data_IF_573877514218
#
_entry.id   IF_573877514218
#
_cell.length_a   1.000
_cell.length_b   1.000
_cell.length_c   1.000
_cell.angle_alpha   90.00
_cell.angle_beta   90.00
_cell.angle_gamma   90.00
#
_symmetry.space_group_name_H-M   'P 1'
#
loop_
_entity.id
_entity.type
_entity.pdbx_description
1 polymer ?
#
# COMPACT_ATOMS: atom_id res chain seq x y z
N UNK A 1 -13.66 4.66 -40.30
CA UNK A 1 -13.56 5.91 -39.02
C UNK A 1 -12.94 4.90 -38.14
N UNK A 2 -11.33 4.95 -37.80
CA UNK A 2 -10.84 3.77 -36.89
C UNK A 2 -10.31 4.91 -35.97
N UNK A 3 -11.56 4.99 -34.81
CA UNK A 3 -11.37 5.21 -33.57
C UNK A 3 -10.98 4.14 -32.61
N UNK A 4 -9.51 3.64 -32.95
CA UNK A 4 -8.77 2.73 -32.25
C UNK A 4 -8.05 3.76 -30.84
N UNK A 5 -9.45 3.65 -30.03
CA UNK A 5 -9.40 4.05 -28.38
C UNK A 5 -8.33 2.98 -27.99
N UNK A 6 -6.81 3.76 -27.92
CA UNK A 6 -5.60 3.23 -26.98
C UNK A 6 -6.20 2.98 -25.52
N UNK A 7 -7.23 2.07 -25.26
CA UNK A 7 -7.26 1.68 -23.85
C UNK A 7 -6.12 1.35 -24.04
N UNK A 8 -5.14 1.59 -23.02
CA UNK A 8 -3.92 1.36 -22.45
C UNK A 8 -3.90 0.09 -21.72
N UNK A 9 -3.58 -0.86 -22.52
CA UNK A 9 -3.17 -2.24 -21.69
C UNK A 9 -3.65 -2.09 -20.23
N UNK A 10 -4.18 -1.80 -19.48
CA UNK A 10 -3.93 -1.99 -18.38
C UNK A 10 -3.03 -2.95 -17.77
N UNK A 11 -1.78 -2.93 -17.68
CA UNK A 11 -0.54 -3.87 -17.43
C UNK A 11 -1.28 -4.76 -16.38
N UNK A 12 -1.25 -6.55 -17.31
CA UNK A 12 -2.02 -7.52 -16.42
C UNK A 12 -1.76 -7.26 -14.82
N UNK A 13 -0.46 -6.65 -14.66
CA UNK A 13 -0.13 -6.67 -13.10
C UNK A 13 -0.93 -5.79 -11.91
N UNK A 14 -1.66 -4.86 -12.97
CA UNK A 14 -2.78 -3.86 -12.10
C UNK A 14 -4.25 -4.69 -12.26
N UNK A 15 -4.31 -5.28 -12.80
CA UNK A 15 -5.28 -6.72 -12.79
C UNK A 15 -5.57 -7.46 -11.76
N UNK A 16 -4.12 -7.79 -11.33
CA UNK A 16 -3.75 -9.12 -10.65
C UNK A 16 -4.17 -8.95 -8.97
N UNK A 17 -4.87 -9.81 -8.30
CA UNK A 17 -5.44 -9.54 -7.53
C UNK A 17 -3.69 -9.58 -6.65
N UNK A 18 -3.30 -9.45 -5.44
CA UNK A 18 -1.99 -9.16 -4.99
C UNK A 18 -1.95 -10.55 -4.49
N UNK A 19 -1.10 -11.57 -4.61
CA UNK A 19 -0.30 -12.59 -4.17
C UNK A 19 -0.28 -12.47 -2.82
N UNK A 20 -1.06 -13.56 -1.85
CA UNK A 20 -0.21 -14.01 -0.39
C UNK A 20 1.30 -13.33 -0.19
N UNK A 21 2.43 -13.91 -0.68
CA UNK A 21 3.71 -13.24 -0.74
C UNK A 21 3.86 -11.49 -0.72
N UNK A 22 3.15 -11.24 -1.52
CA UNK A 22 3.14 -9.79 -1.91
C UNK A 22 2.18 -8.81 -0.73
N UNK A 23 1.05 -9.43 0.01
CA UNK A 23 0.54 -8.69 0.98
C UNK A 23 1.84 -8.91 2.24
N UNK A 24 2.37 -10.06 2.30
CA UNK A 24 2.91 -10.77 3.54
C UNK A 24 4.54 -9.53 3.44
N UNK A 25 4.53 -9.09 1.95
CA UNK A 25 6.06 -8.67 1.64
C UNK A 25 5.40 -6.21 1.78
N UNK A 26 4.19 -6.29 1.78
CA UNK A 26 4.05 -4.97 1.86
C UNK A 26 3.53 -5.06 3.25
N UNK A 27 3.40 -5.76 4.18
CA UNK A 27 3.24 -5.82 5.40
C UNK A 27 4.13 -5.34 6.17
N UNK A 28 5.21 -6.34 5.52
CA UNK A 28 6.45 -5.84 6.34
C UNK A 28 7.45 -4.65 6.09
N UNK A 29 6.98 -4.14 5.11
CA UNK A 29 7.57 -3.24 4.53
C UNK A 29 7.06 -1.79 5.20
N UNK A 30 5.86 -2.11 5.57
CA UNK A 30 4.85 -1.26 6.05
C UNK A 30 5.40 -0.76 8.17
N UNK A 31 5.43 -1.87 8.57
CA UNK A 31 6.07 -2.56 10.02
C UNK A 31 7.60 -1.95 10.09
N UNK A 32 8.79 -2.34 8.81
CA UNK A 32 9.86 -2.16 9.09
C UNK A 32 10.53 -0.42 8.55
N UNK A 33 9.39 -0.05 7.60
CA UNK A 33 10.00 1.26 6.83
C UNK A 33 8.80 2.10 7.03
N UNK A 34 7.49 2.17 6.50
CA UNK A 34 6.50 2.88 6.57
C UNK A 34 5.60 3.11 7.81
N UNK A 35 5.80 3.40 8.85
CA UNK A 35 5.93 3.32 10.59
C UNK A 35 6.35 4.04 10.80
N UNK A 36 8.35 3.78 11.16
CA UNK A 36 9.13 4.82 11.48
C UNK A 36 9.05 5.77 10.19
N UNK A 37 9.18 5.51 8.96
CA UNK A 37 9.03 6.81 8.38
C UNK A 37 7.98 7.98 8.37
N UNK A 38 6.61 7.56 9.09
CA UNK A 38 5.74 8.33 9.46
C UNK A 38 5.73 9.11 10.66
N UNK A 39 6.58 8.45 11.99
CA UNK A 39 6.86 8.79 12.79
C UNK A 39 7.69 9.81 12.76
N UNK A 40 9.09 9.71 12.02
CA UNK A 40 9.63 10.32 11.99
C UNK A 40 9.57 12.04 10.78
N UNK A 41 7.96 11.95 10.38
CA UNK A 41 7.58 12.95 9.50
C UNK A 41 6.51 13.72 10.37
N UNK A 42 7.01 13.15 11.98
CA UNK A 42 5.80 13.73 13.30
C UNK A 42 4.27 13.40 12.69
N UNK A 43 4.10 11.98 12.49
CA UNK A 43 2.96 11.54 12.30
C UNK A 43 2.61 10.27 13.55
N UNK A 44 1.68 10.34 14.39
CA UNK A 44 1.45 8.92 15.30
C UNK A 44 0.86 8.16 14.65
N UNK A 45 1.38 6.87 14.28
CA UNK A 45 0.45 5.93 13.39
C UNK A 45 -0.26 4.78 14.60
N UNK A 46 -1.64 4.92 14.70
CA UNK A 46 -1.95 4.04 15.45
C UNK A 46 -2.00 2.66 15.35
N UNK A 47 -1.52 1.54 16.04
CA UNK A 47 -1.24 0.52 15.45
C UNK A 47 -1.96 -0.78 16.45
N UNK A 48 -3.48 -0.30 17.35
CA UNK A 48 -3.65 -0.72 18.12
C UNK A 48 -4.91 -1.55 17.61
N UNK A 49 -5.02 -0.80 15.78
CA UNK A 49 -6.07 -1.40 15.13
C UNK A 49 -5.76 -2.46 14.07
N UNK A 50 -4.31 -2.43 14.27
CA UNK A 50 -3.22 -3.71 13.91
C UNK A 50 -3.84 -4.70 13.66
N UNK A 51 -4.43 -5.17 12.77
CA UNK A 51 -4.31 -7.06 12.61
C UNK A 51 -2.97 -7.36 12.23
N UNK A 52 -2.81 -9.01 13.01
CA UNK A 52 -2.15 -9.87 12.43
C UNK A 52 -1.65 -9.93 10.98
N UNK A 53 -0.16 -10.15 10.61
CA UNK A 53 0.10 -10.23 9.47
C UNK A 53 -0.46 -11.32 8.36
N UNK A 54 -0.29 -12.82 9.24
CA UNK A 54 -1.48 -13.68 8.71
C UNK A 54 -3.11 -13.06 8.49
N UNK A 55 -3.53 -12.52 9.33
CA UNK A 55 -4.92 -12.13 9.35
C UNK A 55 -5.16 -11.19 8.05
N UNK A 56 -4.63 -10.30 8.41
CA UNK A 56 -4.37 -9.29 7.26
C UNK A 56 -4.28 -9.73 5.67
N UNK A 57 -3.68 -10.78 5.66
CA UNK A 57 -3.16 -11.86 4.62
C UNK A 57 -4.58 -12.76 4.10
N UNK A 58 -4.97 -13.13 5.14
CA UNK A 58 -6.35 -14.43 4.52
C UNK A 58 -7.53 -13.30 4.89
N UNK A 59 -7.87 -12.11 5.15
CA UNK A 59 -8.83 -11.07 5.57
C UNK A 59 -9.06 -10.75 3.75
N UNK A 60 -8.07 -10.16 3.15
CA UNK A 60 -7.73 -9.24 2.68
C UNK A 60 -8.62 -9.54 1.36
N UNK A 61 -8.36 -10.64 0.65
CA UNK A 61 -9.68 -11.34 -0.38
C UNK A 61 -10.89 -11.49 0.59
N UNK A 62 -11.47 -11.57 1.67
CA UNK A 62 -12.31 -11.49 2.13
C UNK A 62 -13.66 -10.59 2.06
N UNK A 63 -14.91 -10.68 2.09
CA UNK A 63 -16.04 -9.98 2.42
C UNK A 63 -15.03 -8.88 4.19
N UNK A 64 -14.81 -9.60 4.67
CA UNK A 64 -14.34 -9.29 5.99
C UNK A 64 -12.86 -8.68 6.15
N UNK A 65 -12.55 -7.95 5.50
CA UNK A 65 -10.92 -7.59 5.00
C UNK A 65 -10.80 -6.14 6.32
N UNK A 66 -9.42 -6.01 6.43
CA UNK A 66 -9.92 -5.34 7.67
C UNK A 66 -9.48 -4.01 6.85
N UNK A 67 -10.04 -2.69 7.24
CA UNK A 67 -9.81 -1.20 6.65
C UNK A 67 -8.32 -1.00 7.97
N UNK A 68 -7.59 -1.65 7.92
CA UNK A 68 -6.47 -0.81 8.68
C UNK A 68 -5.46 -1.00 7.63
N UNK A 69 -4.86 0.72 7.40
CA UNK A 69 -3.85 1.20 6.21
C UNK A 69 -2.93 2.17 7.57
N UNK A 70 -1.76 1.77 7.69
CA UNK A 70 -1.16 2.49 8.28
C UNK A 70 -1.04 3.81 7.85
N UNK A 71 -1.24 4.07 6.79
CA UNK A 71 -0.74 5.87 5.74
C UNK A 71 -2.20 6.61 5.85
N UNK A 72 -3.38 5.40 5.99
CA UNK A 72 -5.04 6.08 5.90
C UNK A 72 -5.23 6.67 6.98
N UNK A 73 -4.62 5.42 7.89
CA UNK A 73 -5.28 6.03 8.95
C UNK A 73 -4.57 7.22 9.91
N UNK A 74 -3.53 7.35 9.47
CA UNK A 74 -2.15 8.70 9.76
C UNK A 74 -2.61 9.49 9.06
N UNK A 75 -3.05 9.42 7.52
CA UNK A 75 -3.53 10.86 6.75
C UNK A 75 -4.96 11.37 6.94
N UNK A 76 -5.43 10.76 8.10
CA UNK A 76 -6.96 11.11 8.24
C UNK A 76 -6.91 12.65 9.07
N UNK A 77 -6.95 13.82 8.26
CA UNK A 77 -7.16 15.02 8.58
C UNK A 77 -6.24 16.11 8.50
N UNK A 78 -4.96 15.57 7.56
CA UNK A 78 -4.08 15.91 7.02
C UNK A 78 -4.32 16.51 5.90
N UNK A 79 -3.40 17.93 5.60
CA UNK A 79 -4.14 18.65 4.29
C UNK A 79 -3.32 17.63 3.33
N UNK A 80 -4.03 17.96 1.81
CA UNK A 80 -3.83 17.22 0.82
C UNK A 80 -2.45 17.39 0.29
N UNK A 81 -1.40 18.43 0.76
CA UNK A 81 -0.22 18.78 0.13
C UNK A 81 0.62 18.55 1.16
N UNK A 82 0.27 17.92 2.46
CA UNK A 82 1.29 17.58 3.36
C UNK A 82 1.36 15.91 3.06
N UNK A 83 -0.12 15.20 2.97
CA UNK A 83 -0.16 13.85 2.13
C UNK A 83 0.47 13.54 1.00
N UNK A 84 0.72 14.47 0.08
CA UNK A 84 1.74 14.36 -1.39
C UNK A 84 2.97 14.15 -0.69
N UNK A 85 3.26 14.89 0.15
CA UNK A 85 5.02 15.28 0.32
C UNK A 85 5.49 13.70 1.30
N UNK A 86 4.07 13.94 2.14
CA UNK A 86 4.71 12.36 2.88
C UNK A 86 4.48 11.05 2.13
N UNK A 87 3.34 10.57 0.64
CA UNK A 87 3.69 9.81 0.40
C UNK A 87 4.80 9.41 -0.35
N UNK A 88 5.59 10.97 -0.99
CA UNK A 88 6.58 11.31 -1.68
C UNK A 88 7.96 11.08 -1.02
N UNK A 89 7.83 10.91 0.16
CA UNK A 89 8.94 10.97 0.95
C UNK A 89 8.75 9.39 1.93
N UNK A 90 7.87 8.45 2.54
CA UNK A 90 7.68 7.64 2.78
C UNK A 90 6.23 6.92 1.77
N UNK A 91 6.75 6.33 0.99
CA UNK A 91 5.77 5.57 -0.07
C UNK A 91 5.05 4.84 0.41
N UNK A 92 3.99 4.43 0.08
CA UNK A 92 2.81 3.19 1.31
C UNK A 92 3.44 2.03 0.62
N UNK A 93 3.85 1.89 -0.62
CA UNK A 93 4.17 0.62 -1.31
C UNK A 93 6.01 0.63 -1.69
N UNK A 94 6.23 -0.84 -0.96
CA UNK A 94 7.84 -1.13 -1.62
C UNK A 94 7.42 -1.14 -3.40
N UNK A 95 9.22 -0.84 -3.60
CA UNK A 95 9.65 -0.52 -5.47
C UNK A 95 8.68 -1.36 -5.93
N UNK A 96 8.12 -1.13 -7.24
CA UNK A 96 7.39 -1.76 -7.79
C UNK A 96 8.41 -3.20 -9.01
N UNK A 97 9.75 -3.13 -8.54
CA UNK A 97 10.87 -3.84 -8.61
C UNK A 97 10.49 -5.27 -7.72
N UNK A 98 10.84 -4.92 -6.43
CA UNK A 98 10.57 -5.81 -5.81
C UNK A 98 9.42 -6.02 -5.34
N UNK A 99 7.88 -5.15 -5.39
CA UNK A 99 7.01 -5.93 -5.36
C UNK A 99 6.40 -7.07 -6.13
N UNK A 100 6.48 -6.95 -7.66
CA UNK A 100 6.47 -7.48 -8.62
C UNK A 100 7.50 -8.82 -9.13
N UNK A 101 8.48 -8.26 -8.50
CA UNK A 101 9.77 -9.61 -8.69
C UNK A 101 9.86 -9.08 -10.41
N UNK A 102 10.18 -7.99 -10.99
CA UNK A 102 10.33 -7.83 -12.50
C UNK A 102 11.71 -7.25 -11.89
N UNK A 103 12.78 -8.58 -11.89
CA UNK A 103 13.99 -8.04 -12.84
C UNK A 103 13.88 -7.98 -14.05
N UNK A 104 14.49 -6.87 -14.67
CA UNK A 104 14.80 -6.95 -15.74
C UNK A 104 15.39 -8.06 -16.52
#
# INVERSE_FOLDING_TARGET
MNTCIAQHPVDPSYTQDWSEPQLRLVYDYWDQYLIPCLEAQGFTVDTSTRPSKESFVTAFFTPGRHDWWPLQATMRGVPEERQTQVVQTCPELPPQDVFWGTSG
#
